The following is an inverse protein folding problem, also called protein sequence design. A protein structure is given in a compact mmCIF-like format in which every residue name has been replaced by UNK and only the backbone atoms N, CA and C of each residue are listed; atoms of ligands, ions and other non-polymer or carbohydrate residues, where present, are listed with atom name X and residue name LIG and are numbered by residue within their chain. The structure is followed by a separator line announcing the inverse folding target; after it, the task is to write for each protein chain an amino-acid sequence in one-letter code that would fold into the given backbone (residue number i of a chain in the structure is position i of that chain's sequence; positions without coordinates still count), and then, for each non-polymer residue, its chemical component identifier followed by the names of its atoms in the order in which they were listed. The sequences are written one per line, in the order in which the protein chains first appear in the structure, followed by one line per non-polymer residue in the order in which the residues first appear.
data_IF_499461067402
#
_entry.id   IF_499461067402
#
_cell.length_a   1.000
_cell.length_b   1.000
_cell.length_c   1.000
_cell.angle_alpha   90.00
_cell.angle_beta   90.00
_cell.angle_gamma   90.00
#
_symmetry.space_group_name_H-M   'P 1'
#
loop_
_entity.id
_entity.type
_entity.pdbx_description
1 polymer ?
#
# COMPACT_ATOMS: atom_id res chain seq x y z
N UNK A 1 -49.71 23.91 36.59
CA UNK A 1 -50.15 24.77 35.10
C UNK A 1 -48.63 25.17 34.39
N UNK A 2 -47.89 25.97 35.05
CA UNK A 2 -46.65 26.65 34.84
C UNK A 2 -46.12 25.83 34.35
N UNK A 3 -45.70 24.62 34.36
CA UNK A 3 -44.15 23.58 33.60
C UNK A 3 -44.35 23.68 32.28
N UNK A 4 -45.83 23.09 31.81
CA UNK A 4 -46.26 23.25 30.09
C UNK A 4 -45.22 24.22 29.02
N UNK A 5 -45.54 25.42 29.84
CA UNK A 5 -45.04 26.52 28.93
C UNK A 5 -43.54 27.06 29.00
N UNK A 6 -42.95 26.67 29.71
CA UNK A 6 -41.64 26.55 30.05
C UNK A 6 -40.72 25.43 29.29
N UNK A 7 -41.57 24.18 28.97
CA UNK A 7 -40.78 23.42 28.11
C UNK A 7 -40.99 23.78 26.61
N UNK A 8 -42.20 24.29 26.39
CA UNK A 8 -42.81 24.87 24.80
C UNK A 8 -41.43 26.21 24.71
N UNK A 9 -40.92 27.05 25.28
CA UNK A 9 -40.11 27.83 25.22
C UNK A 9 -38.69 27.41 25.18
N UNK A 10 -38.62 26.70 25.53
CA UNK A 10 -36.75 26.27 25.35
C UNK A 10 -36.96 25.33 24.31
N UNK A 11 -38.16 24.56 23.71
CA UNK A 11 -37.78 24.07 22.39
C UNK A 11 -37.78 24.84 21.07
N UNK A 12 -38.81 25.93 21.36
CA UNK A 12 -38.70 26.95 20.40
C UNK A 12 -37.36 28.15 20.40
N UNK A 13 -36.43 27.79 21.49
CA UNK A 13 -34.98 28.77 20.96
C UNK A 13 -34.05 27.90 20.86
N UNK A 14 -34.15 26.24 20.96
CA UNK A 14 -33.79 25.25 20.62
C UNK A 14 -33.82 25.41 18.84
N UNK A 15 -35.43 25.45 18.79
CA UNK A 15 -35.67 24.89 17.35
C UNK A 15 -35.06 26.35 16.53
N UNK A 16 -34.89 27.48 17.13
CA UNK A 16 -34.49 29.00 16.02
C UNK A 16 -33.14 28.99 16.30
N UNK A 17 -31.97 28.58 17.21
CA UNK A 17 -30.74 28.01 17.06
C UNK A 17 -30.25 27.07 15.90
N UNK A 18 -30.77 25.66 15.66
CA UNK A 18 -30.87 24.63 15.36
C UNK A 18 -31.49 24.57 13.86
N UNK A 19 -32.31 25.16 13.53
CA UNK A 19 -32.66 25.71 12.30
C UNK A 19 -31.84 25.90 11.57
N UNK A 20 -31.18 27.17 11.73
CA UNK A 20 -30.23 27.68 10.25
C UNK A 20 -28.98 26.86 10.44
N UNK A 21 -28.26 25.66 11.59
CA UNK A 21 -27.30 25.46 11.29
C UNK A 21 -27.21 23.88 10.65
N UNK A 22 -28.78 23.50 10.77
CA UNK A 22 -29.51 22.27 10.55
C UNK A 22 -29.61 22.66 8.30
N UNK A 23 -29.95 23.59 7.70
CA UNK A 23 -29.75 24.50 6.73
C UNK A 23 -28.35 25.15 6.51
N UNK A 24 -27.66 25.33 6.96
CA UNK A 24 -26.01 25.51 6.04
C UNK A 24 -25.19 24.27 6.42
N UNK A 25 -25.60 22.73 7.25
CA UNK A 25 -25.37 21.83 6.80
C UNK A 25 -26.18 20.80 5.59
N UNK A 26 -27.57 21.41 5.10
CA UNK A 26 -28.09 20.82 4.23
C UNK A 26 -27.53 21.55 2.97
N UNK A 27 -27.24 22.55 2.99
CA UNK A 27 -26.38 23.45 1.88
C UNK A 27 -24.88 22.77 1.60
N UNK A 28 -24.17 22.52 2.40
CA UNK A 28 -23.00 21.82 2.77
C UNK A 28 -22.78 21.20 1.40
N UNK A 29 -23.67 19.44 2.37
CA UNK A 29 -24.26 18.70 1.17
C UNK A 29 -24.69 18.49 0.01
N UNK A 30 -25.47 19.36 -0.12
CA UNK A 30 -25.59 19.77 -1.24
C UNK A 30 -24.90 19.78 -2.39
N UNK A 31 -23.64 20.95 -1.96
CA UNK A 31 -22.26 21.21 -2.40
C UNK A 31 -21.61 20.52 -3.07
N UNK A 32 -21.30 19.57 -2.16
CA UNK A 32 -20.90 18.17 -2.29
C UNK A 32 -21.33 16.95 -2.88
N UNK A 33 -22.16 16.87 -3.06
CA UNK A 33 -22.68 16.45 -4.37
C UNK A 33 -22.91 16.67 -5.50
N UNK A 34 -23.04 18.03 -5.52
CA UNK A 34 -22.79 18.69 -7.05
C UNK A 34 -21.77 18.89 -7.68
N UNK A 35 -20.76 18.60 -6.29
CA UNK A 35 -18.99 18.65 -6.86
C UNK A 35 -18.85 17.17 -7.19
N UNK A 36 -19.54 16.18 -6.43
CA UNK A 36 -19.85 14.38 -6.76
C UNK A 36 -20.29 14.12 -8.18
N UNK A 37 -21.12 15.00 -7.91
CA UNK A 37 -21.84 14.33 -9.54
C UNK A 37 -20.89 15.31 -11.03
N UNK A 38 -20.23 16.22 -10.84
CA UNK A 38 -20.05 16.83 -11.80
C UNK A 38 -18.32 15.66 -12.26
N UNK A 39 -17.79 15.32 -10.81
CA UNK A 39 -16.40 14.77 -11.31
C UNK A 39 -17.03 13.07 -12.01
N UNK A 40 -18.20 12.89 -11.62
CA UNK A 40 -18.83 11.60 -11.89
C UNK A 40 -18.72 11.99 -13.43
N UNK A 41 -19.46 12.78 -13.85
CA UNK A 41 -19.81 12.76 -14.90
C UNK A 41 -18.84 12.88 -15.60
N UNK A 42 -17.46 13.67 -15.15
CA UNK A 42 -16.37 14.05 -15.99
C UNK A 42 -15.36 12.05 -16.12
N UNK A 43 -15.89 11.81 -15.22
CA UNK A 43 -15.09 9.98 -15.45
C UNK A 43 -16.48 9.47 -16.67
N UNK A 44 -17.48 9.52 -15.93
CA UNK A 44 -18.56 9.08 -17.94
C UNK A 44 -18.39 9.06 -18.75
N UNK A 45 -17.80 10.82 -19.18
CA UNK A 45 -17.33 11.38 -20.41
C UNK A 45 -15.77 10.68 -20.60
N UNK A 46 -14.69 10.26 -19.83
CA UNK A 46 -13.78 9.59 -20.75
C UNK A 46 -13.87 8.22 -20.67
N UNK A 47 -15.05 7.48 -20.00
CA UNK A 47 -15.21 6.02 -20.12
C UNK A 47 -15.58 6.24 -20.88
N UNK A 48 -16.87 6.93 -21.62
CA UNK A 48 -17.58 6.85 -23.34
C UNK A 48 -16.88 7.07 -24.60
N UNK A 49 -15.41 7.75 -24.00
CA UNK A 49 -14.48 8.27 -25.19
C UNK A 49 -13.30 7.04 -24.70
N UNK A 50 -13.57 5.51 -24.69
CA UNK A 50 -12.92 4.82 -24.66
C UNK A 50 -11.73 4.88 -23.95
N UNK A 51 -11.76 6.11 -23.20
CA UNK A 51 -9.68 6.69 -21.79
C UNK A 51 -9.54 5.54 -21.00
N UNK A 52 -10.58 4.58 -20.98
CA UNK A 52 -10.42 3.32 -19.82
C UNK A 52 -10.82 1.86 -20.06
N UNK A 53 -9.60 0.80 -19.90
CA UNK A 53 -10.16 -0.28 -20.19
C UNK A 53 -11.19 -0.60 -19.44
N UNK A 54 -12.20 -0.31 -19.68
CA UNK A 54 -13.52 -1.15 -19.11
C UNK A 54 -14.31 -2.55 -19.56
N UNK A 55 -13.14 -3.36 -20.06
CA UNK A 55 -13.49 -4.67 -20.34
C UNK A 55 -13.74 -5.66 -19.31
N UNK A 56 -12.54 -5.50 -18.32
CA UNK A 56 -13.50 -6.67 -16.85
C UNK A 56 -13.09 -5.21 -15.81
N UNK A 57 -14.45 -4.64 -15.87
CA UNK A 57 -14.44 -3.48 -14.50
C UNK A 57 -14.43 -4.56 -13.40
N UNK A 58 -14.21 -4.00 -12.55
CA UNK A 58 -13.74 -4.28 -11.07
C UNK A 58 -15.33 -4.22 -10.40
N UNK A 59 -16.05 -5.06 -10.54
CA UNK A 59 -17.44 -5.11 -10.11
C UNK A 59 -17.80 -5.09 -8.26
N UNK A 60 -16.13 -5.18 -7.71
CA UNK A 60 -16.44 -5.00 -6.77
C UNK A 60 -16.59 -3.08 -6.22
N UNK A 61 -15.65 -3.02 -7.16
CA UNK A 61 -16.62 -1.04 -6.96
C UNK A 61 -17.18 -0.37 -7.64
N UNK A 62 -18.08 -1.09 -8.14
CA UNK A 62 -19.58 -1.11 -8.82
C UNK A 62 -20.30 -1.34 -7.82
N UNK A 63 -20.40 -2.78 -6.55
CA UNK A 63 -20.99 -2.91 -6.06
C UNK A 63 -20.51 -2.02 -4.67
N UNK A 64 -19.42 -1.44 -4.50
CA UNK A 64 -19.15 -0.45 -3.34
C UNK A 64 -19.58 1.15 -3.33
N UNK A 65 -19.70 1.13 -4.48
CA UNK A 65 -20.61 2.51 -5.41
C UNK A 65 -22.06 2.50 -5.08
N UNK A 66 -22.94 1.32 -5.20
CA UNK A 66 -23.92 0.88 -4.68
C UNK A 66 -24.26 1.33 -3.26
N UNK A 67 -23.29 0.40 -2.23
CA UNK A 67 -23.27 0.51 -1.09
C UNK A 67 -23.44 1.95 -0.19
N UNK A 68 -22.77 2.75 -0.89
CA UNK A 68 -21.78 3.82 -0.27
C UNK A 68 -23.19 4.76 -0.83
N UNK A 69 -24.16 4.96 -1.99
CA UNK A 69 -24.86 5.30 -2.39
C UNK A 69 -25.77 5.22 -1.66
N UNK A 70 -26.40 3.94 -1.29
CA UNK A 70 -27.57 3.53 0.04
C UNK A 70 -27.42 3.90 1.22
N UNK A 71 -26.24 4.13 1.59
CA UNK A 71 -25.94 4.63 2.82
C UNK A 71 -26.33 6.68 2.75
N UNK A 72 -26.05 6.89 1.69
CA UNK A 72 -26.11 8.62 1.68
C UNK A 72 -27.55 8.53 1.43
N UNK A 73 -28.10 7.44 0.87
CA UNK A 73 -29.82 8.12 0.88
C UNK A 73 -30.64 7.53 2.40
N UNK A 74 -30.06 6.59 2.91
CA UNK A 74 -30.33 6.52 4.12
C UNK A 74 -30.26 7.23 5.10
N UNK A 75 -29.56 7.91 5.07
CA UNK A 75 -28.69 9.44 5.83
C UNK A 75 -30.24 10.19 5.67
N UNK A 76 -30.28 10.63 4.30
CA UNK A 76 -30.97 11.68 3.39
C UNK A 76 -32.32 11.33 4.33
N UNK A 77 -32.93 10.06 4.68
CA UNK A 77 -33.81 9.93 5.11
C UNK A 77 -34.44 10.15 6.26
N UNK A 78 -33.30 9.53 7.39
CA UNK A 78 -32.98 9.28 8.49
C UNK A 78 -33.15 11.10 9.19
N UNK A 79 -32.14 11.74 8.14
CA UNK A 79 -32.94 13.74 8.37
C UNK A 79 -34.18 13.80 8.17
N UNK A 80 -34.76 13.58 7.05
CA UNK A 80 -36.32 13.65 6.97
C UNK A 80 -37.13 13.74 7.59
N UNK A 81 -36.52 12.30 8.40
CA UNK A 81 -37.75 11.91 9.08
C UNK A 81 -37.71 12.42 10.34
N UNK A 82 -36.56 12.63 11.27
CA UNK A 82 -36.35 13.64 12.32
C UNK A 82 -36.29 15.03 11.69
N UNK A 83 -36.81 15.76 11.09
CA UNK A 83 -36.99 16.73 10.70
C UNK A 83 -38.57 17.08 10.33
N UNK A 84 -39.46 15.89 10.09
CA UNK A 84 -40.90 15.53 10.07
C UNK A 84 -41.50 15.84 11.84
N UNK A 85 -40.67 15.25 12.69
CA UNK A 85 -41.32 14.86 13.93
C UNK A 85 -41.59 13.60 14.41
N UNK A 86 -41.44 13.01 13.17
CA UNK A 86 -41.23 11.44 13.00
C UNK A 86 -40.59 10.48 13.69
N UNK A 87 -41.05 9.59 14.91
CA UNK A 87 -40.64 8.48 15.92
C UNK A 87 -39.56 7.59 15.07
N UNK A 88 -38.34 8.02 15.31
CA UNK A 88 -37.55 7.16 14.74
C UNK A 88 -37.31 5.54 15.55
N UNK A 89 -37.57 5.45 16.28
CA UNK A 89 -37.90 4.21 17.49
C UNK A 89 -38.57 3.15 16.56
N UNK A 90 -38.19 1.79 16.56
CA UNK A 90 -38.36 0.80 15.44
C UNK A 90 -38.78 1.07 13.80
N UNK A 91 -37.91 2.27 13.83
CA UNK A 91 -37.94 1.83 12.17
C UNK A 91 -36.45 1.52 11.66
N UNK A 92 -36.75 0.67 10.31
CA UNK A 92 -36.12 -0.63 9.79
C UNK A 92 -34.65 0.34 9.48
N UNK A 93 -35.01 2.11 9.05
CA UNK A 93 -33.92 2.83 8.47
C UNK A 93 -32.54 2.78 9.69
N UNK A 94 -32.35 3.26 10.91
CA UNK A 94 -31.26 2.78 11.77
C UNK A 94 -30.82 1.81 11.57
N UNK A 95 -31.83 0.33 11.91
CA UNK A 95 -30.69 -1.35 11.29
C UNK A 95 -30.09 -1.03 10.08
N UNK A 96 -30.64 -0.77 8.96
CA UNK A 96 -30.09 -0.74 7.79
C UNK A 96 -28.97 0.44 7.63
N UNK A 97 -28.81 1.48 8.44
CA UNK A 97 -27.68 2.44 8.35
C UNK A 97 -26.60 1.47 9.10
N UNK A 98 -26.97 0.89 10.43
CA UNK A 98 -25.52 0.22 10.84
C UNK A 98 -25.40 -0.74 10.19
N UNK A 99 -26.02 -1.74 9.43
CA UNK A 99 -25.70 -2.74 8.52
C UNK A 99 -24.81 -2.24 7.42
N UNK A 100 -25.43 -1.41 6.20
CA UNK A 100 -24.36 -0.81 6.22
C UNK A 100 -22.94 -0.28 6.19
N UNK A 101 -23.14 0.17 7.64
CA UNK A 101 -21.46 0.55 8.32
C UNK A 101 -20.82 -0.50 8.87
N UNK A 102 -21.14 -1.90 9.14
CA UNK A 102 -20.91 -2.93 9.12
C UNK A 102 -20.19 -3.84 7.93
N UNK A 103 -21.12 -3.74 6.50
CA UNK A 103 -20.29 -3.88 5.76
C UNK A 103 -19.28 -3.23 5.09
N UNK A 104 -19.39 -1.71 5.29
CA UNK A 104 -18.24 -0.83 5.03
C UNK A 104 -17.22 -1.24 5.88
N UNK A 105 -17.48 -1.52 7.02
CA UNK A 105 -16.60 -2.33 7.52
C UNK A 105 -15.43 -3.35 7.32
N UNK A 106 -16.33 -4.37 6.86
CA UNK A 106 -15.54 -5.21 6.58
C UNK A 106 -14.98 -5.86 4.74
N UNK A 107 -15.35 -4.54 3.72
CA UNK A 107 -14.49 -4.08 2.88
C UNK A 107 -13.33 -3.78 2.84
N UNK A 108 -13.24 -2.69 3.63
CA UNK A 108 -11.65 -2.08 4.40
C UNK A 108 -10.62 -2.94 3.70
N UNK A 109 -10.42 -3.93 4.26
CA UNK A 109 -9.00 -5.03 3.83
C UNK A 109 -9.51 -4.83 2.29
N UNK A 110 -10.47 -4.70 1.99
CA UNK A 110 -10.62 -5.52 0.29
C UNK A 110 -9.77 -3.90 -0.66
N UNK A 111 -10.46 -2.98 0.02
CA UNK A 111 -10.12 -1.62 -0.38
C UNK A 111 -8.28 -1.38 -0.16
N UNK A 112 -7.86 -1.63 0.81
CA UNK A 112 -6.46 -1.88 0.81
C UNK A 112 -5.82 -2.63 -0.26
N UNK A 113 -6.27 -3.92 -0.35
CA UNK A 113 -5.80 -4.23 -1.78
C UNK A 113 -5.66 -4.00 -3.11
N UNK A 114 -7.06 -3.18 -3.52
CA UNK A 114 -7.19 -2.64 -4.35
C UNK A 114 -6.58 -1.37 -4.46
N UNK A 115 -6.55 -0.81 -3.96
CA UNK A 115 -6.11 0.87 -3.57
C UNK A 115 -5.14 1.13 -4.45
N UNK A 116 -3.86 0.06 -4.78
CA UNK A 116 -2.51 0.33 -5.47
C UNK A 116 -2.94 0.23 -7.24
N UNK A 117 -3.98 -0.80 -7.27
CA UNK A 117 -4.27 -1.08 -8.60
C UNK A 117 -5.30 0.06 -8.86
N UNK A 118 -6.15 0.72 -8.00
CA UNK A 118 -6.91 1.59 -8.52
C UNK A 118 -6.05 2.98 -8.48
N UNK A 119 -5.35 3.14 -8.27
CA UNK A 119 -4.25 4.30 -8.20
C UNK A 119 -3.43 3.89 -9.15
N UNK A 120 -2.93 3.15 -9.95
CA UNK A 120 -2.14 2.89 -11.09
C UNK A 120 -3.36 3.46 -12.28
N UNK A 121 -4.35 2.25 -12.20
CA UNK A 121 -5.23 2.96 -13.54
C UNK A 121 -5.39 4.08 -13.41
N UNK A 122 -6.08 5.19 -12.52
CA UNK A 122 -5.95 6.17 -12.64
C UNK A 122 -4.92 7.38 -12.23
N UNK A 123 -3.38 6.86 -11.94
CA UNK A 123 -2.16 7.93 -12.62
C UNK A 123 -1.71 7.85 -13.58
N UNK A 124 -1.33 6.94 -14.31
CA UNK A 124 -1.05 6.56 -15.32
C UNK A 124 -1.26 7.14 -16.76
N UNK A 125 -2.62 7.50 -16.80
CA UNK A 125 -3.61 8.27 -17.37
C UNK A 125 -3.46 9.96 -17.51
N UNK A 126 -2.95 10.08 -16.03
CA UNK A 126 -2.91 11.87 -15.85
C UNK A 126 -1.32 12.37 -16.13
N UNK A 127 -0.44 11.37 -15.84
CA UNK A 127 0.91 11.88 -16.48
C UNK A 127 0.92 11.00 -18.11
N UNK A 128 0.57 12.14 -19.05
CA UNK A 128 0.54 11.62 -20.13
C UNK A 128 1.47 10.03 -20.64
N UNK A 129 1.16 9.08 -20.93
CA UNK A 129 1.19 8.06 -22.59
C UNK A 129 0.14 7.43 -22.53
N UNK A 130 -0.23 7.63 -23.75
CA UNK A 130 -0.65 6.08 -24.47
C UNK A 130 -0.41 4.93 -23.76
N UNK A 131 -0.80 3.82 -23.66
CA UNK A 131 -0.23 2.27 -23.63
C UNK A 131 -1.46 1.87 -24.61
N UNK A 132 -0.73 1.96 -26.17
CA UNK A 132 -0.96 1.12 -27.19
C UNK A 132 -0.81 -0.58 -26.39
N UNK A 133 -1.97 -1.09 -27.79
CA UNK A 133 -2.45 -2.35 -26.95
C UNK A 133 -0.94 -3.05 -26.83
N UNK A 134 -0.70 -4.70 -26.19
CA UNK A 134 0.31 -5.28 -25.93
C UNK A 134 0.40 -6.13 -27.50
N UNK A 135 1.83 -5.82 -27.44
CA UNK A 135 2.84 -6.80 -28.75
C UNK A 135 4.26 -6.49 -28.21
N UNK A 136 5.19 -7.51 -27.97
CA UNK A 136 6.29 -7.48 -27.69
C UNK A 136 7.31 -7.82 -28.93
N UNK A 137 7.61 -7.54 -30.09
CA UNK A 137 8.29 -7.90 -30.97
C UNK A 137 9.52 -6.44 -31.03
N UNK A 138 10.49 -6.41 -30.80
CA UNK A 138 11.61 -5.80 -31.01
C UNK A 138 12.43 -4.44 -30.45
N UNK A 139 13.02 -4.60 -29.17
CA UNK A 139 14.29 -4.08 -29.26
C UNK A 139 14.32 -2.73 -28.66
N UNK A 140 15.51 -2.38 -28.09
CA UNK A 140 16.59 -1.03 -28.41
C UNK A 140 16.23 -0.17 -26.56
N UNK A 141 16.53 -0.77 -25.89
CA UNK A 141 18.24 -0.21 -25.05
C UNK A 141 17.90 1.23 -24.81
N UNK A 142 18.09 1.39 -23.22
CA UNK A 142 18.40 2.31 -22.52
C UNK A 142 18.51 2.95 -21.40
N UNK A 143 19.05 1.49 -19.74
CA UNK A 143 19.42 2.18 -18.78
C UNK A 143 17.57 2.86 -17.98
N UNK A 144 17.24 1.94 -17.06
CA UNK A 144 16.18 2.03 -15.66
C UNK A 144 17.10 2.23 -14.49
N UNK A 145 16.88 3.15 -13.90
CA UNK A 145 16.72 3.63 -12.47
C UNK A 145 16.36 2.39 -11.58
N UNK A 146 16.72 1.21 -10.58
CA UNK A 146 16.21 0.24 -10.67
C UNK A 146 15.60 0.73 -9.04
N UNK A 147 13.89 0.88 -9.18
CA UNK A 147 13.47 0.58 -8.25
C UNK A 147 13.11 -0.94 -8.68
N UNK A 148 13.47 -1.65 -7.33
CA UNK A 148 13.04 -3.04 -7.59
C UNK A 148 11.57 -3.60 -7.45
N UNK A 149 10.73 -3.94 -8.79
CA UNK A 149 9.54 -4.37 -9.20
C UNK A 149 9.62 -5.81 -8.11
N UNK A 150 8.68 -5.74 -7.43
CA UNK A 150 8.29 -7.17 -6.50
C UNK A 150 8.06 -7.93 -7.44
N UNK A 151 7.50 -6.96 -9.00
CA UNK A 151 6.43 -8.68 -9.85
C UNK A 151 7.78 -9.38 -10.60
N UNK A 152 8.93 -8.93 -10.65
CA UNK A 152 9.99 -9.62 -11.34
C UNK A 152 10.59 -10.76 -11.13
N UNK A 153 9.93 -11.18 -9.76
CA UNK A 153 10.15 -12.91 -9.76
C UNK A 153 9.28 -13.44 -10.09
N UNK A 154 9.56 -13.92 -11.82
CA UNK A 154 8.82 -14.89 -12.60
C UNK A 154 10.24 -15.99 -12.61
N UNK A 155 10.51 -17.52 -12.20
CA UNK A 155 11.32 -18.32 -12.03
C UNK A 155 11.88 -17.62 -13.98
N UNK A 156 12.93 -17.86 -13.66
CA UNK A 156 14.09 -17.08 -15.04
C UNK A 156 14.08 -18.65 -15.47
N UNK A 157 13.60 -19.08 -16.95
CA UNK A 157 13.82 -20.31 -17.66
C UNK A 157 15.38 -20.60 -17.56
N UNK A 158 15.91 -19.41 -18.08
CA UNK A 158 17.26 -19.80 -18.71
C UNK A 158 18.38 -20.01 -17.45
N UNK A 159 18.02 -20.04 -16.32
CA UNK A 159 18.23 -20.78 -15.02
C UNK A 159 18.54 -22.23 -14.82
N UNK A 160 17.62 -22.94 -15.60
CA UNK A 160 17.13 -24.22 -15.60
C UNK A 160 18.44 -24.84 -16.17
N UNK A 161 19.79 -24.84 -15.55
CA UNK A 161 20.54 -25.91 -16.24
C UNK A 161 20.03 -27.01 -16.38
N UNK A 162 19.96 -27.61 -17.75
CA UNK A 162 19.72 -28.67 -18.15
C UNK A 162 20.55 -29.93 -17.48
N UNK A 163 20.03 -31.30 -17.20
CA UNK A 163 20.92 -31.50 -16.44
C UNK A 163 21.97 -32.68 -17.71
N UNK A 164 21.89 -32.48 -18.70
CA UNK A 164 23.03 -32.67 -20.07
C UNK A 164 24.24 -31.57 -19.93
N UNK A 165 23.85 -30.33 -19.19
CA UNK A 165 25.48 -29.25 -19.24
C UNK A 165 26.46 -29.64 -18.32
N UNK A 166 26.23 -30.73 -17.40
CA UNK A 166 27.42 -31.23 -16.15
C UNK A 166 28.28 -32.51 -16.74
N UNK A 167 28.01 -32.83 -17.69
CA UNK A 167 28.38 -34.06 -18.35
C UNK A 167 29.74 -33.79 -19.13
N UNK A 168 30.46 -32.83 -19.36
CA UNK A 168 31.28 -32.10 -20.52
C UNK A 168 32.37 -31.15 -19.92
N UNK A 169 33.24 -31.37 -18.73
CA UNK A 169 34.14 -31.20 -18.19
C UNK A 169 34.82 -32.53 -17.34
N UNK A 170 35.92 -33.24 -18.41
CA UNK A 170 36.82 -34.21 -17.91
C UNK A 170 37.26 -34.22 -16.03
N UNK A 171 37.08 -35.33 -15.54
CA UNK A 171 37.57 -35.37 -14.29
C UNK A 171 36.79 -36.74 -13.28
N UNK A 172 37.39 -37.77 -13.23
CA UNK A 172 37.30 -38.78 -12.43
C UNK A 172 35.98 -38.88 -11.37
N UNK A 173 34.87 -39.39 -11.68
CA UNK A 173 33.61 -39.81 -11.17
C UNK A 173 33.70 -39.34 -9.58
N UNK A 174 34.33 -38.63 -8.62
CA UNK A 174 34.17 -38.08 -7.14
C UNK A 174 33.08 -37.04 -6.91
N UNK A 175 32.02 -37.08 -6.36
CA UNK A 175 31.11 -36.06 -6.08
C UNK A 175 31.89 -35.06 -4.96
N UNK A 176 32.00 -34.29 -5.87
CA UNK A 176 32.63 -32.74 -4.20
C UNK A 176 31.51 -32.10 -4.23
N UNK A 177 30.75 -32.33 -2.50
CA UNK A 177 29.54 -31.35 -2.13
C UNK A 177 30.06 -29.77 -2.16
N UNK A 178 28.75 -29.21 -2.51
CA UNK A 178 29.33 -27.41 -2.42
C UNK A 178 29.41 -27.23 -0.89
N UNK A 179 30.67 -26.35 -0.75
CA UNK A 179 30.75 -26.03 0.54
C UNK A 179 29.93 -24.60 1.13
N UNK A 180 29.10 -24.92 1.67
CA UNK A 180 28.06 -23.90 2.20
C UNK A 180 28.72 -23.28 2.94
N UNK A 181 29.19 -22.02 3.30
CA UNK A 181 29.52 -21.41 4.27
C UNK A 181 28.89 -21.20 5.01
N UNK A 182 28.27 -21.20 6.57
CA UNK A 182 27.42 -20.62 7.19
C UNK A 182 26.84 -19.19 7.05
N UNK A 183 25.97 -18.79 6.46
CA UNK A 183 25.26 -17.52 6.65
C UNK A 183 24.48 -17.28 7.86
N UNK A 184 25.08 -16.31 8.21
CA UNK A 184 24.32 -15.57 9.53
C UNK A 184 22.94 -14.93 8.99
N UNK A 185 21.77 -15.50 9.53
CA UNK A 185 20.76 -14.63 9.30
C UNK A 185 20.76 -13.66 10.79
N UNK A 186 21.02 -12.09 10.28
CA UNK A 186 20.62 -11.39 10.72
C UNK A 186 20.12 -11.00 10.48
N UNK A 187 18.36 -11.05 11.42
CA UNK A 187 17.20 -10.12 11.20
C UNK A 187 16.40 -8.58 10.95
N UNK A 188 17.55 -8.22 11.05
CA UNK A 188 18.06 -6.53 10.86
C UNK A 188 17.77 -6.22 9.46
N UNK A 189 17.02 -6.08 8.34
CA UNK A 189 17.80 -5.61 6.65
C UNK A 189 18.57 -4.35 6.83
N UNK A 190 19.65 -4.27 7.69
CA UNK A 190 21.00 -3.46 6.88
C UNK A 190 20.72 -3.13 5.93
N UNK A 191 20.91 -2.32 5.36
CA UNK A 191 21.16 -1.84 3.53
C UNK A 191 22.73 -2.39 3.54
N UNK A 192 22.38 -3.06 2.04
CA UNK A 192 23.40 -3.59 1.24
C UNK A 192 24.59 -2.82 1.52
N UNK A 193 24.42 -1.38 1.44
CA UNK A 193 25.72 -0.42 1.61
C UNK A 193 26.33 -0.64 2.81
N UNK A 194 25.69 -0.27 3.68
CA UNK A 194 25.56 -0.30 5.17
C UNK A 194 26.67 -1.90 5.65
N UNK A 195 26.48 -2.95 5.33
CA UNK A 195 26.89 -4.21 5.73
C UNK A 195 28.23 -4.53 5.28
N UNK A 196 28.32 -3.90 3.59
CA UNK A 196 29.62 -3.55 2.71
C UNK A 196 30.83 -2.68 3.97
N UNK A 197 30.41 -1.99 4.13
CA UNK A 197 30.95 -0.67 5.28
C UNK A 197 31.45 -1.81 6.41
N UNK A 198 31.16 -2.48 6.98
CA UNK A 198 31.22 -2.87 8.92
C UNK A 198 32.02 -4.46 7.88
N UNK A 199 32.03 -5.00 6.41
CA UNK A 199 33.25 -6.14 6.29
C UNK A 199 34.53 -5.27 5.93
N UNK A 200 34.26 -3.96 5.61
CA UNK A 200 35.79 -3.06 5.04
C UNK A 200 36.55 -2.76 6.88
N UNK A 201 35.63 -2.10 7.39
CA UNK A 201 35.59 -1.96 8.58
C UNK A 201 36.54 -3.07 9.61
N UNK A 202 35.75 -4.06 9.42
CA UNK A 202 36.04 -5.25 9.94
C UNK A 202 37.90 -5.80 9.71
N UNK A 203 37.63 -5.97 8.54
CA UNK A 203 39.03 -6.33 7.51
C UNK A 203 40.00 -4.87 7.78
N UNK A 204 40.04 -3.89 7.53
CA UNK A 204 40.85 -3.07 8.15
C UNK A 204 41.34 -3.22 9.52
N UNK A 205 40.16 -3.37 10.39
CA UNK A 205 40.86 -3.54 12.14
C UNK A 205 41.62 -4.86 12.04
N UNK A 206 41.37 -6.12 11.32
CA UNK A 206 42.44 -7.01 11.11
C UNK A 206 43.53 -6.98 10.63
N UNK A 207 43.88 -6.06 9.81
CA UNK A 207 45.02 -5.74 8.85
C UNK A 207 45.68 -5.08 9.89
N UNK A 208 45.25 -3.72 10.43
CA UNK A 208 45.93 -3.21 11.76
C UNK A 208 46.35 -3.89 13.01
N UNK A 209 45.70 -4.42 13.31
CA UNK A 209 46.01 -5.74 14.48
C UNK A 209 47.44 -6.92 13.79
N UNK A 210 47.24 -7.13 12.31
CA UNK A 210 48.49 -7.89 11.46
C UNK A 210 49.78 -7.16 11.22
N UNK A 211 49.61 -5.95 11.13
CA UNK A 211 50.80 -4.67 11.10
C UNK A 211 51.97 -5.47 12.17
N UNK A 212 53.38 -5.88 11.41
CA UNK A 212 54.48 -6.07 12.43
C UNK A 212 54.90 -4.85 13.46
N UNK A 213 54.40 -3.62 13.11
CA UNK A 213 54.70 -2.67 14.37
C UNK A 213 53.81 -2.91 15.30
N UNK A 214 52.06 -2.93 15.36
CA UNK A 214 51.23 -3.10 16.61
C UNK A 214 51.60 -4.66 16.76
N UNK A 215 52.02 -5.65 16.22
CA UNK A 215 52.31 -6.96 16.57
C UNK A 215 53.50 -6.90 17.73
N UNK A 216 54.36 -6.09 17.15
CA UNK A 216 55.68 -6.06 18.27
C UNK A 216 54.91 -4.67 19.73
N UNK A 217 54.47 -4.09 19.31
CA UNK A 217 54.08 -3.30 20.23
C UNK A 217 53.31 -4.02 21.29
N UNK A 218 52.48 -4.85 21.00
CA UNK A 218 51.53 -6.00 21.74
C UNK A 218 52.41 -6.85 22.76
N UNK A 219 53.88 -7.50 21.51
CA UNK A 219 54.54 -8.62 21.95
C UNK A 219 55.17 -7.64 23.59
N UNK A 220 55.80 -6.49 23.57
CA UNK A 220 56.33 -5.57 24.72
C UNK A 220 55.74 -5.52 25.52
N UNK A 221 54.20 -5.35 25.12
CA UNK A 221 53.57 -4.71 26.86
C UNK A 221 53.05 -6.17 26.97
N UNK A 222 53.05 -7.50 26.64
CA UNK A 222 52.77 -8.33 27.29
C UNK A 222 53.56 -9.31 27.40
N UNK A 223 55.35 -8.73 27.19
CA UNK A 223 56.23 -9.11 27.84
C UNK A 223 56.58 -11.06 27.35
N UNK A 224 55.67 -11.30 26.00
CA UNK A 224 56.58 -12.21 25.42
C UNK A 224 57.82 -12.57 24.92
N UNK A 225 58.48 -13.69 25.37
CA UNK A 225 59.96 -14.35 25.03
C UNK A 225 59.62 -14.32 23.35
N UNK A 226 60.64 -14.16 22.64
CA UNK A 226 61.33 -14.28 21.08
C UNK A 226 61.52 -15.53 21.43
N UNK A 227 61.16 -16.04 19.74
CA UNK A 227 61.97 -17.34 19.19
C UNK A 227 62.77 -17.08 18.63
N UNK A 228 64.35 -16.83 19.17
CA UNK A 228 65.08 -16.46 17.75
C UNK A 228 65.59 -18.18 17.55
N UNK A 229 65.11 -17.84 16.20
CA UNK A 229 65.22 -19.14 15.31
C UNK A 229 66.85 -19.02 14.91
N UNK A 230 68.22 -20.06 14.74
CA UNK A 230 69.81 -19.85 14.59
C UNK A 230 69.50 -20.98 13.36
#
# INVERSE_FOLDING_TARGET
MEEATGNHSISDERVKKEAPQLAALLREMKEGLDKLRSKVQSLITKVKGNNYPTVDGISYLEAKHLLLLNYCQSIVYYLLRKAKGLSIEGHPVVQSLVEIRLFLEKIRPIDRKLQYQIQKLTSVRVGGNAIEPVNPSANESGEPQKTEDLLKYRPNPDMLVSKTDMTTEDGAGVYKPPKFAPASMDEDKTSRKERNALRKEKETLRQARQSTFMRELVNDLEGRPEEVNF
#
